data_IF_340861125185
#
_entry.id   IF_340861125185
#
_cell.length_a   1.000
_cell.length_b   1.000
_cell.length_c   1.000
_cell.angle_alpha   90.00
_cell.angle_beta   90.00
_cell.angle_gamma   90.00
#
_symmetry.space_group_name_H-M   'P 1'
#
loop_
_entity.id
_entity.type
_entity.pdbx_description
1 polymer ?
#
# COMPACT_ATOMS: atom_id res chain seq x y z
N UNK A 1 11.09 -4.98 -7.36
CA UNK A 1 10.58 -5.23 -5.79
C UNK A 1 11.80 -3.80 -4.90
N UNK A 2 11.59 -2.73 -4.54
CA UNK A 2 12.35 -1.90 -3.13
C UNK A 2 12.00 -2.40 -2.13
N UNK A 3 13.27 -2.32 -1.10
CA UNK A 3 13.31 -2.21 -0.02
C UNK A 3 13.08 -0.99 0.54
N UNK A 4 12.90 -0.56 2.10
CA UNK A 4 12.85 0.77 2.72
C UNK A 4 14.40 0.98 2.44
N UNK A 5 14.04 3.15 2.24
CA UNK A 5 15.22 4.02 1.63
C UNK A 5 15.76 3.61 0.14
N UNK A 6 14.87 2.88 -0.80
CA UNK A 6 14.90 2.84 -2.18
C UNK A 6 16.53 1.61 -2.81
N UNK A 7 15.90 0.40 -1.38
CA UNK A 7 17.12 -0.77 -1.26
C UNK A 7 16.99 -1.35 -2.58
N UNK A 8 17.47 -1.77 -3.57
CA UNK A 8 16.89 -3.05 -4.60
C UNK A 8 16.57 -4.38 -3.65
N UNK A 9 16.18 -5.00 -3.99
CA UNK A 9 15.81 -6.06 -3.21
C UNK A 9 16.41 -7.71 -3.72
N UNK A 10 16.97 -6.66 -4.94
CA UNK A 10 18.35 -8.25 -5.74
C UNK A 10 19.31 -7.91 -5.03
N UNK A 11 19.77 -6.79 -4.58
CA UNK A 11 21.08 -6.63 -4.19
C UNK A 11 21.45 -7.20 -3.10
N UNK A 12 22.16 -8.29 -2.77
CA UNK A 12 22.09 -8.97 -1.23
C UNK A 12 22.77 -7.81 -0.09
N UNK A 13 23.09 -7.40 -0.34
CA UNK A 13 23.98 -6.06 1.41
C UNK A 13 22.96 -5.35 1.35
N UNK A 14 22.14 -5.17 0.49
CA UNK A 14 20.31 -4.20 0.72
C UNK A 14 19.46 -5.19 1.85
N UNK A 15 19.52 -6.63 1.41
CA UNK A 15 18.90 -7.22 2.25
C UNK A 15 19.34 -7.35 3.43
N UNK A 16 20.67 -8.03 3.29
CA UNK A 16 21.76 -8.36 4.76
C UNK A 16 21.32 -6.80 5.84
N UNK A 17 21.50 -5.59 5.05
CA UNK A 17 20.88 -4.56 5.64
C UNK A 17 19.91 -4.28 6.49
N UNK A 18 18.32 -4.31 5.74
CA UNK A 18 17.34 -4.72 6.13
C UNK A 18 17.00 -5.73 7.08
N UNK A 19 17.42 -6.74 6.90
CA UNK A 19 17.12 -7.68 7.79
C UNK A 19 17.92 -7.93 9.24
N UNK A 20 19.00 -7.39 9.41
CA UNK A 20 19.42 -7.11 10.63
C UNK A 20 18.84 -5.84 11.38
N UNK A 21 18.40 -4.83 10.28
CA UNK A 21 17.64 -3.81 11.08
C UNK A 21 16.57 -4.69 11.63
N UNK A 22 15.59 -5.18 11.08
CA UNK A 22 14.28 -5.94 11.27
C UNK A 22 14.70 -7.09 12.50
N UNK A 23 15.72 -7.34 12.74
CA UNK A 23 16.33 -8.44 13.70
C UNK A 23 15.80 -9.74 13.01
N UNK A 24 15.38 -9.87 11.65
CA UNK A 24 14.77 -11.38 11.05
C UNK A 24 16.31 -11.85 10.42
N UNK A 25 16.31 -13.46 10.61
CA UNK A 25 17.40 -14.30 9.68
C UNK A 25 18.01 -13.86 8.39
N UNK A 26 16.83 -13.93 7.40
CA UNK A 26 17.01 -13.37 6.33
C UNK A 26 15.40 -12.66 5.46
N UNK A 27 15.74 -12.05 4.66
CA UNK A 27 14.87 -11.56 3.27
C UNK A 27 14.37 -12.77 1.83
N UNK A 28 13.22 -12.60 1.93
CA UNK A 28 13.25 -13.49 0.57
C UNK A 28 14.11 -12.74 -0.80
N UNK A 29 14.76 -13.76 -1.29
CA UNK A 29 15.61 -13.13 -2.64
C UNK A 29 14.39 -13.29 -3.83
N UNK A 30 13.41 -13.69 -4.23
CA UNK A 30 12.49 -13.31 -5.04
C UNK A 30 11.83 -12.25 -5.27
N UNK A 31 11.49 -11.96 -6.28
CA UNK A 31 10.11 -10.57 -6.35
C UNK A 31 8.97 -11.47 -5.70
N UNK A 32 8.33 -10.57 -4.52
CA UNK A 32 6.98 -10.41 -5.10
C UNK A 32 6.08 -10.54 -5.99
N UNK A 33 5.02 -10.72 -6.22
CA UNK A 33 4.00 -10.53 -7.31
C UNK A 33 3.99 -9.19 -7.59
N UNK A 34 3.50 -8.49 -8.19
CA UNK A 34 3.04 -7.16 -8.83
C UNK A 34 1.86 -7.21 -8.10
N UNK A 35 0.93 -5.80 -8.42
CA UNK A 35 -0.47 -5.96 -8.47
C UNK A 35 -0.97 -6.55 -9.37
N UNK A 36 -1.02 -6.87 -10.55
CA UNK A 36 -1.61 -7.10 -11.33
C UNK A 36 -1.41 -9.02 -11.41
N UNK A 37 0.09 -9.51 -10.78
CA UNK A 37 0.48 -10.69 -10.79
C UNK A 37 -0.33 -11.29 -9.39
N UNK A 38 -1.13 -10.24 -8.47
CA UNK A 38 -1.80 -10.61 -7.38
C UNK A 38 -2.83 -10.84 -7.91
N UNK A 39 -3.44 -9.75 -8.47
CA UNK A 39 -5.50 -10.22 -9.17
C UNK A 39 -5.35 -11.74 -9.95
N UNK A 40 -3.96 -11.34 -10.72
CA UNK A 40 -4.33 -12.94 -11.73
C UNK A 40 -4.15 -14.05 -10.73
N UNK A 41 -3.32 -14.43 -9.46
CA UNK A 41 -3.59 -15.11 -8.88
C UNK A 41 -4.05 -15.98 -8.17
N UNK A 42 -5.12 -14.59 -7.71
CA UNK A 42 -5.98 -14.59 -6.61
C UNK A 42 -7.28 -15.09 -7.38
N UNK A 43 -7.66 -14.29 -8.42
CA UNK A 43 -8.58 -15.27 -9.68
C UNK A 43 -8.65 -16.12 -10.13
N UNK A 44 -6.98 -17.09 -9.95
CA UNK A 44 -6.60 -18.69 -9.86
C UNK A 44 -6.82 -19.46 -9.24
N UNK A 45 -7.34 -18.69 -7.90
CA UNK A 45 -7.10 -19.74 -6.60
C UNK A 45 -5.14 -19.68 -6.24
N UNK A 46 -4.18 -19.04 -6.89
CA UNK A 46 -3.23 -19.41 -6.28
C UNK A 46 -2.93 -18.65 -4.78
N UNK A 47 -3.76 -17.54 -4.47
CA UNK A 47 -3.50 -16.93 -3.45
C UNK A 47 -5.04 -17.33 -2.28
N UNK A 48 -4.80 -17.81 -1.26
CA UNK A 48 -5.64 -17.97 -0.40
C UNK A 48 -6.59 -17.03 0.40
N UNK A 49 -5.57 -15.31 0.47
CA UNK A 49 -6.03 -14.37 1.36
C UNK A 49 -5.63 -13.33 0.73
N UNK A 50 -6.03 -11.95 0.66
CA UNK A 50 -5.84 -10.59 0.41
C UNK A 50 -5.94 -9.97 1.89
N UNK A 51 -5.27 -8.94 1.79
CA UNK A 51 -5.19 -8.03 2.34
C UNK A 51 -4.87 -6.65 1.58
N UNK A 52 -5.90 -5.95 1.56
CA UNK A 52 -6.21 -4.95 0.78
C UNK A 52 -6.32 -3.61 1.80
N UNK A 53 -5.16 -2.70 0.98
CA UNK A 53 -5.78 -0.77 2.13
C UNK A 53 -5.30 0.06 0.94
N UNK A 54 -6.35 1.08 1.12
CA UNK A 54 -6.44 2.42 0.38
C UNK A 54 -6.44 1.92 -1.53
N UNK A 55 -7.01 1.01 -1.88
CA UNK A 55 -7.23 0.52 -3.39
C UNK A 55 -8.37 0.84 -4.00
N UNK A 56 -8.68 1.70 -4.74
CA UNK A 56 -9.94 1.63 -5.38
C UNK A 56 -9.72 1.16 -6.71
N UNK A 57 -10.55 -0.21 -6.76
CA UNK A 57 -10.64 -0.74 -7.61
C UNK A 57 -10.93 -0.65 -9.44
N UNK A 58 -11.49 0.61 -9.40
CA UNK A 58 -11.75 1.66 -10.66
C UNK A 58 -10.05 2.27 -10.73
N UNK A 59 -9.29 1.85 -10.02
CA UNK A 59 -7.44 2.60 -10.65
C UNK A 59 -7.05 1.44 -11.17
N UNK A 60 -7.10 0.41 -10.82
CA UNK A 60 -6.39 -0.61 -11.19
C UNK A 60 -6.70 -0.73 -12.73
N UNK A 61 -5.65 -1.24 -13.70
CA UNK A 61 -5.57 -1.21 -15.05
C UNK A 61 -6.91 -2.27 -15.63
N UNK A 62 -7.31 -3.08 -15.10
CA UNK A 62 -8.61 -4.39 -15.11
C UNK A 62 -9.33 -4.04 -14.08
N UNK A 63 -10.33 -2.95 -13.58
CA UNK A 63 -10.83 -3.08 -12.97
C UNK A 63 -12.15 -4.45 -12.53
N UNK A 64 -12.48 -4.96 -13.72
CA UNK A 64 -13.20 -6.36 -13.81
C UNK A 64 -12.96 -7.50 -13.35
N UNK A 65 -11.59 -7.67 -13.79
CA UNK A 65 -10.86 -8.92 -13.36
C UNK A 65 -10.14 -8.39 -11.97
N UNK A 66 -9.97 -7.09 -11.66
CA UNK A 66 -9.94 -7.23 -9.96
C UNK A 66 -11.01 -7.67 -9.29
N UNK A 67 -12.29 -6.88 -9.58
CA UNK A 67 -13.36 -7.75 -8.83
C UNK A 67 -14.00 -8.97 -9.04
N UNK A 68 -13.47 -9.97 -10.16
CA UNK A 68 -13.73 -11.02 -10.08
C UNK A 68 -12.18 -11.73 -9.07
N UNK A 69 -10.95 -11.46 -9.17
CA UNK A 69 -10.44 -11.57 -7.88
C UNK A 69 -10.54 -11.39 -6.61
N UNK A 70 -11.44 -10.55 -6.47
CA UNK A 70 -11.52 -10.27 -5.38
C UNK A 70 -12.95 -11.08 -4.49
N UNK A 71 -13.61 -11.32 -5.45
CA UNK A 71 -14.66 -12.36 -5.18
C UNK A 71 -14.31 -13.79 -5.25
N UNK A 72 -12.82 -14.41 -5.35
CA UNK A 72 -13.01 -15.86 -5.97
C UNK A 72 -11.86 -15.52 -5.22
N UNK A 73 -11.25 -14.27 -4.32
CA UNK A 73 -9.98 -14.94 -3.01
C UNK A 73 -10.86 -15.39 -2.14
N UNK A 74 -9.94 -16.25 -1.49
CA UNK A 74 -10.06 -17.21 -0.11
C UNK A 74 -11.00 -16.42 0.88
N UNK A 75 -10.16 -14.83 0.94
CA UNK A 75 -10.46 -14.90 2.61
C UNK A 75 -9.58 -13.12 2.33
N UNK A 76 -10.54 -12.30 2.35
CA UNK A 76 -10.21 -10.74 2.09
C UNK A 76 -10.24 -9.75 3.36
N UNK A 77 -9.17 -9.35 3.52
CA UNK A 77 -9.51 -8.36 4.52
C UNK A 77 -8.92 -6.89 3.85
N UNK A 78 -10.01 -6.04 4.50
CA UNK A 78 -9.86 -4.16 4.30
C UNK A 78 -9.54 -3.75 4.62
N UNK A 79 -8.21 -3.06 5.30
CA UNK A 79 -8.17 -1.35 5.81
C UNK A 79 -8.58 -0.30 5.33
N UNK A 80 -9.98 0.16 5.41
CA UNK A 80 -10.61 0.88 4.94
C UNK A 80 -11.18 2.36 5.22
N UNK A 81 -11.05 3.55 5.11
CA UNK A 81 -11.60 4.70 5.81
C UNK A 81 -13.15 4.90 5.44
N UNK A 82 -14.12 4.29 4.56
CA UNK A 82 -14.99 4.46 4.01
C UNK A 82 -15.62 3.08 3.14
N UNK A 83 -16.99 2.69 3.25
CA UNK A 83 -17.12 1.52 2.44
C UNK A 83 -17.10 1.90 0.72
N UNK A 84 -16.70 0.98 0.26
CA UNK A 84 -16.45 1.07 -1.27
C UNK A 84 -16.33 -0.85 -1.98
N UNK A 85 -16.12 -0.81 -2.98
CA UNK A 85 -16.29 -1.65 -3.92
C UNK A 85 -15.59 -2.84 -3.12
N UNK A 86 -14.19 -2.54 -2.75
CA UNK A 86 -13.65 -3.71 -2.01
C UNK A 86 -14.23 -3.94 -0.35
N UNK A 87 -14.81 -3.25 0.24
CA UNK A 87 -15.24 -3.71 1.05
C UNK A 87 -16.20 -4.31 1.53
N UNK A 88 -17.55 -4.36 0.15
CA UNK A 88 -18.33 -5.03 -0.34
C UNK A 88 -17.95 -6.58 -0.75
N UNK A 89 -17.16 -6.87 -0.79
CA UNK A 89 -16.43 -8.08 -0.78
C UNK A 89 -15.86 -8.60 -0.14
N UNK A 90 -15.29 -7.66 1.13
CA UNK A 90 -14.61 -8.29 2.30
C UNK A 90 -15.07 -9.30 3.16
N UNK A 91 -14.38 -10.39 3.71
CA UNK A 91 -14.85 -10.95 4.94
C UNK A 91 -14.86 -10.00 6.22
N UNK A 92 -13.55 -9.28 6.52
CA UNK A 92 -13.21 -8.65 7.76
C UNK A 92 -13.03 -6.53 7.10
N UNK A 93 -13.88 -6.17 7.67
CA UNK A 93 -13.40 -4.87 7.51
C UNK A 93 -13.02 -4.25 8.62
N UNK A 94 -11.65 -3.50 8.78
CA UNK A 94 -10.95 -2.66 9.84
C UNK A 94 -10.62 -1.52 9.24
N UNK A 95 -11.91 -0.64 9.86
CA UNK A 95 -11.51 0.60 9.70
C UNK A 95 -10.70 1.06 10.58
N UNK A 96 -9.93 2.15 9.76
CA UNK A 96 -8.57 3.30 9.75
C UNK A 96 -8.68 4.59 9.95
N UNK A 97 -7.80 5.32 10.56
CA UNK A 97 -8.20 6.82 10.46
C UNK A 97 -7.68 7.23 9.40
N UNK A 98 -7.93 8.50 8.70
CA UNK A 98 -8.25 9.26 7.85
C UNK A 98 -6.79 10.13 8.03
N UNK A 99 -6.50 10.27 7.03
CA UNK A 99 -4.88 11.19 7.00
C UNK A 99 -5.02 12.46 8.01
N UNK A 100 -6.58 13.18 8.06
CA UNK A 100 -6.64 14.59 8.83
C UNK A 100 -6.50 14.04 10.10
N UNK A 101 -7.07 12.99 11.07
CA UNK A 101 -7.12 12.17 12.03
C UNK A 101 -5.45 11.64 12.82
N UNK A 102 -4.70 12.00 11.73
CA UNK A 102 -3.40 11.43 12.41
C UNK A 102 -2.43 11.61 12.23
N UNK A 103 -1.14 11.99 12.91
CA UNK A 103 0.41 12.53 12.57
C UNK A 103 0.63 11.22 11.57
N UNK A 104 2.02 12.60 10.74
CA UNK A 104 2.61 11.14 9.66
C UNK A 104 3.63 11.88 9.09
N UNK A 105 3.80 11.40 7.89
CA UNK A 105 4.74 12.10 6.73
C UNK A 105 3.85 11.64 5.46
N UNK A 106 4.32 12.34 4.52
CA UNK A 106 4.83 12.43 2.87
C UNK A 106 5.77 12.42 2.72
N UNK A 107 6.35 11.72 1.48
CA UNK A 107 7.13 12.09 0.16
C UNK A 107 6.95 12.38 -1.02
N UNK A 108 7.95 13.35 -0.89
CA UNK A 108 6.85 14.21 -2.22
C UNK A 108 8.08 13.75 -3.25
N UNK A 109 7.69 14.50 -4.58
CA UNK A 109 8.71 13.94 -5.88
C UNK A 109 9.74 14.11 -5.99
N UNK A 110 10.62 15.08 -4.78
CA UNK A 110 11.73 15.29 -5.21
C UNK A 110 12.75 14.26 -4.00
N UNK A 111 11.75 13.20 -3.41
CA UNK A 111 12.55 12.70 -2.20
C UNK A 111 12.64 13.14 -1.01
N UNK A 112 11.70 14.25 -0.81
CA UNK A 112 11.99 15.24 0.58
C UNK A 112 10.64 14.71 1.40
N UNK A 113 10.95 14.54 2.63
CA UNK A 113 10.04 14.02 3.79
C UNK A 113 9.77 14.95 3.93
N UNK A 114 8.46 15.15 4.25
CA UNK A 114 7.54 16.12 4.98
C UNK A 114 6.29 16.00 6.35
N UNK A 115 7.01 15.72 7.35
CA UNK A 115 6.52 15.96 8.50
C UNK A 115 4.50 16.39 8.78
N UNK A 116 3.56 15.91 9.10
CA UNK A 116 2.90 16.53 9.76
C UNK A 116 2.01 16.04 10.58
N UNK A 117 0.83 16.97 10.93
CA UNK A 117 0.19 16.75 12.47
C UNK A 117 -1.12 16.54 12.13
N UNK A 118 -2.03 15.40 13.41
CA UNK A 118 -3.07 15.43 13.01
C UNK A 118 -4.31 16.57 12.82
N UNK A 119 -4.76 17.00 11.87
CA UNK A 119 -5.48 18.29 11.83
C UNK A 119 -6.89 18.15 12.91
N UNK A 120 -7.15 16.70 12.68
CA UNK A 120 -8.69 16.61 13.37
C UNK A 120 -8.37 16.13 14.59
N UNK A 121 -8.25 16.00 15.92
CA UNK A 121 -7.97 16.27 17.36
C UNK A 121 -9.35 15.04 18.08
N UNK A 122 -8.81 14.24 18.45
CA UNK A 122 -10.13 13.21 19.39
C UNK A 122 -10.88 13.55 19.75
N UNK A 123 -11.07 15.38 20.53
CA UNK A 123 -11.39 16.41 21.47
C UNK A 123 -12.85 16.90 20.43
N UNK A 124 -12.73 17.00 18.96
CA UNK A 124 -12.78 17.44 18.37
C UNK A 124 -13.84 16.57 16.96
N UNK A 125 -14.25 15.19 17.06
CA UNK A 125 -14.72 14.32 16.91
C UNK A 125 -16.11 13.89 17.69
N UNK A 126 -16.74 13.84 16.73
CA UNK A 126 -18.26 13.29 17.40
C UNK A 126 -18.02 11.71 17.54
N UNK A 127 -16.90 10.92 16.62
CA UNK A 127 -16.84 9.48 16.85
C UNK A 127 -15.24 9.42 17.82
N UNK A 128 -15.44 8.24 18.10
CA UNK A 128 -14.44 7.51 18.33
C UNK A 128 -13.35 7.64 17.12
N UNK A 129 -12.27 8.20 17.27
CA UNK A 129 -10.98 8.05 16.63
C UNK A 129 -10.75 6.54 16.33
N UNK A 130 -10.37 6.06 14.87
CA UNK A 130 -9.94 4.64 14.46
C UNK A 130 -8.50 4.43 14.46
N UNK A 131 -8.01 3.10 14.87
CA UNK A 131 -6.93 3.14 14.87
C UNK A 131 -5.80 3.52 13.63
N UNK A 132 -4.96 3.96 13.75
CA UNK A 132 -3.86 4.12 12.36
C UNK A 132 -3.42 2.82 11.71
N UNK A 133 -3.61 2.81 10.39
CA UNK A 133 -2.84 1.88 9.37
C UNK A 133 -1.92 0.88 9.85
N UNK A 134 -1.12 1.52 10.76
CA UNK A 134 0.39 0.98 11.32
C UNK A 134 -0.04 0.50 12.68
N UNK A 135 -0.76 1.19 13.41
CA UNK A 135 -1.65 0.39 14.46
C UNK A 135 -2.37 -0.65 14.49
N UNK A 136 -3.62 -0.97 13.17
CA UNK A 136 -3.90 -2.26 12.83
C UNK A 136 -2.72 -3.47 12.59
N UNK A 137 -1.78 -2.99 11.62
CA UNK A 137 -1.17 -4.00 11.18
C UNK A 137 0.33 -4.59 12.80
N UNK A 138 0.29 -3.91 13.53
CA UNK A 138 0.90 -4.32 14.76
C UNK A 138 -0.32 -4.68 15.59
N UNK A 139 -1.49 -4.94 15.49
CA UNK A 139 -2.27 -5.94 16.35
C UNK A 139 -2.36 -7.27 15.49
N UNK A 140 -2.71 -7.21 13.64
CA UNK A 140 -2.34 -8.29 13.49
C UNK A 140 -1.25 -8.96 13.89
N UNK A 141 -0.11 -8.32 13.38
CA UNK A 141 0.72 -8.92 13.73
C UNK A 141 1.29 -9.55 15.32
N UNK A 142 0.76 -9.30 16.24
CA UNK A 142 0.50 -9.39 17.54
C UNK A 142 -0.53 -10.46 18.02
N UNK A 143 -1.41 -10.63 16.92
CA UNK A 143 -2.28 -11.58 16.97
C UNK A 143 -1.73 -12.93 16.26
N UNK A 144 -1.29 -12.88 15.66
CA UNK A 144 0.19 -13.98 14.33
C UNK A 144 1.61 -13.95 15.54
N UNK A 145 1.12 -13.97 16.59
CA UNK A 145 2.54 -13.49 17.71
C UNK A 145 3.63 -13.60 16.63
N UNK A 146 3.64 -12.20 15.86
CA UNK A 146 4.98 -11.83 15.67
C UNK A 146 5.35 -10.29 16.11
N UNK A 147 6.05 -9.86 16.90
CA UNK A 147 5.67 -8.95 17.73
C UNK A 147 7.04 -7.87 16.63
N UNK A 148 6.26 -6.63 16.39
CA UNK A 148 7.10 -5.65 15.31
C UNK A 148 7.58 -4.73 15.92
N UNK A 149 7.26 -4.53 17.79
CA UNK A 149 8.31 -3.49 17.94
C UNK A 149 7.87 -2.10 17.66
N UNK A 150 6.77 -1.70 17.21
CA UNK A 150 6.44 -0.25 16.59
C UNK A 150 5.40 0.19 17.10
N UNK A 151 5.35 0.93 18.62
CA UNK A 151 4.34 0.97 19.11
C UNK A 151 3.47 2.13 19.09
N UNK A 152 4.35 2.75 18.58
CA UNK A 152 4.09 4.32 17.92
C UNK A 152 4.92 5.23 16.59
N UNK A 153 4.08 6.15 16.22
CA UNK A 153 5.25 6.86 15.35
C UNK A 153 6.06 7.30 15.59
N UNK A 154 6.48 7.63 16.62
CA UNK A 154 7.80 8.18 17.05
C UNK A 154 9.15 6.99 17.11
N UNK A 155 8.61 5.64 17.23
CA UNK A 155 9.23 4.16 17.00
C UNK A 155 9.19 3.80 15.87
N UNK A 156 8.73 4.13 15.06
CA UNK A 156 8.58 3.60 13.31
C UNK A 156 9.42 4.74 12.71
N UNK A 157 9.57 6.13 13.21
CA UNK A 157 10.51 6.85 12.33
C UNK A 157 11.94 6.74 12.58
N UNK A 158 12.31 6.13 13.85
CA UNK A 158 13.48 6.11 14.71
C UNK A 158 14.36 5.07 14.36
N UNK A 159 13.32 4.05 13.57
CA UNK A 159 13.95 3.29 12.73
C UNK A 159 13.97 3.24 11.07
N UNK A 160 13.03 4.06 11.00
CA UNK A 160 13.29 4.55 9.23
C UNK A 160 14.50 5.17 9.23
N UNK A 161 14.53 6.26 10.29
CA UNK A 161 15.93 7.24 10.05
C UNK A 161 17.09 6.25 10.63
N UNK A 162 17.02 5.60 11.45
CA UNK A 162 18.16 4.27 11.60
C UNK A 162 18.77 3.71 10.51
N UNK A 163 17.68 3.13 9.72
CA UNK A 163 18.30 2.50 8.61
C UNK A 163 18.54 3.31 7.27
N UNK A 164 17.82 4.36 7.43
CA UNK A 164 18.55 5.76 6.29
C UNK A 164 18.19 5.45 4.94
N UNK A 165 18.95 6.15 4.30
CA UNK A 165 18.81 5.58 2.69
C UNK A 165 19.90 5.26 1.98
N UNK A 166 19.43 4.21 1.14
CA UNK A 166 20.39 3.72 0.38
C UNK A 166 21.45 4.61 -0.60
N UNK A 167 22.68 3.92 -0.29
CA UNK A 167 24.29 4.20 -1.07
C UNK A 167 24.47 3.42 -1.87
N UNK A 168 23.96 2.77 -2.44
CA UNK A 168 24.55 1.50 -3.29
C UNK A 168 23.95 1.79 -4.43
N UNK A 169 23.86 0.56 -5.49
CA UNK A 169 23.90 0.80 -6.80
C UNK A 169 22.27 1.28 -6.82
N UNK A 170 21.37 1.68 -7.38
CA UNK A 170 20.01 2.27 -7.81
C UNK A 170 19.09 0.92 -8.84
N UNK A 171 17.73 0.65 -8.29
CA UNK A 171 16.97 -0.07 -8.99
C UNK A 171 17.36 0.68 -10.48
N UNK A 172 16.73 -0.48 -11.44
CA UNK A 172 16.44 0.22 -12.95
C UNK A 172 15.11 0.58 -12.72
N UNK A 173 14.99 1.47 -13.93
CA UNK A 173 13.35 2.66 -14.17
C UNK A 173 12.89 1.46 -14.50
N UNK A 174 11.78 1.67 -14.48
CA UNK A 174 10.71 0.84 -14.26
C UNK A 174 9.80 0.67 -15.72
N UNK A 175 9.93 -0.48 -16.18
CA UNK A 175 10.15 -1.02 -18.05
C UNK A 175 8.88 -1.25 -18.53
N UNK A 176 8.03 0.06 -17.81
CA UNK A 176 6.14 -0.04 -18.52
C UNK A 176 6.37 0.62 -20.16
N UNK A 177 5.87 -0.32 -21.05
CA UNK A 177 5.83 0.32 -22.35
C UNK A 177 4.46 0.39 -22.42
N UNK A 178 4.39 2.03 -22.59
CA UNK A 178 2.86 3.04 -22.69
C UNK A 178 2.06 1.52 -23.73
N UNK A 179 1.10 1.66 -23.05
CA UNK A 179 -0.21 1.32 -24.35
C UNK A 179 -0.62 1.61 -25.29
N UNK A 180 -1.19 1.11 -26.38
CA UNK A 180 -1.18 1.52 -27.95
C UNK A 180 -2.59 2.98 -27.61
N UNK A 181 -2.35 3.85 -28.06
CA UNK A 181 -3.53 5.14 -27.77
C UNK A 181 -4.41 4.73 -28.73
N UNK A 182 -5.99 4.96 -28.20
CA UNK A 182 -6.59 4.84 -29.16
C UNK A 182 -7.12 5.61 -29.96
N UNK A 183 -7.42 5.18 -31.56
CA UNK A 183 -7.52 6.12 -32.41
C UNK A 183 -8.68 6.57 -32.74
N UNK A 184 -9.03 7.81 -32.41
CA UNK A 184 -10.68 8.35 -33.01
C UNK A 184 -10.60 8.27 -34.07
N UNK A 185 -11.74 7.37 -34.17
CA UNK A 185 -12.82 7.80 -36.02
C UNK A 185 -12.65 9.54 -36.23
N UNK A 186 -13.66 9.36 -37.64
CA UNK A 186 -14.32 10.49 -38.21
C UNK A 186 -15.63 11.50 -37.32
N UNK A 187 -15.28 12.69 -36.47
CA UNK A 187 -16.05 12.62 -35.54
C UNK A 187 -15.95 12.46 -34.09
N UNK A 188 -14.62 11.97 -33.78
CA UNK A 188 -14.60 10.82 -32.65
C UNK A 188 -13.45 12.38 -31.84
N UNK A 189 -13.03 11.91 -30.89
CA UNK A 189 -11.52 12.39 -30.17
C UNK A 189 -11.19 11.66 -28.73
N UNK A 190 -10.18 11.81 -28.71
CA UNK A 190 -9.70 11.41 -27.50
C UNK A 190 -9.11 11.79 -26.11
N UNK A 191 -10.45 12.18 -25.24
CA UNK A 191 -10.22 12.91 -24.26
C UNK A 191 -8.72 12.43 -23.19
N UNK A 192 -7.63 12.81 -23.05
CA UNK A 192 -6.93 12.56 -21.82
C UNK A 192 -7.10 13.56 -20.87
N UNK A 193 -7.61 13.03 -19.48
CA UNK A 193 -7.87 14.18 -18.44
C UNK A 193 -7.25 13.42 -17.53
N UNK A 194 -7.11 13.96 -16.46
CA UNK A 194 -7.10 13.66 -15.01
C UNK A 194 -8.62 13.05 -14.55
N UNK A 195 -8.90 12.06 -13.66
CA UNK A 195 -10.29 11.69 -13.08
C UNK A 195 -10.44 12.99 -12.00
N UNK A 196 -11.32 14.12 -12.10
CA UNK A 196 -11.14 15.05 -11.30
C UNK A 196 -11.63 14.18 -10.11
N UNK A 197 -11.74 14.21 -9.03
CA UNK A 197 -11.98 13.30 -7.64
C UNK A 197 -13.33 14.45 -7.74
N UNK A 198 -14.48 14.34 -8.09
CA UNK A 198 -15.67 14.67 -8.70
C UNK A 198 -16.54 13.59 -8.04
N UNK A 199 -16.22 12.32 -8.95
CA UNK A 199 -17.02 11.02 -8.36
C UNK A 199 -16.72 10.42 -7.49
N UNK A 200 -17.46 10.59 -6.59
CA UNK A 200 -17.52 9.48 -5.13
C UNK A 200 -16.01 10.36 -4.42
N UNK A 201 -16.06 11.15 -3.72
CA UNK A 201 -15.59 11.80 -2.19
C UNK A 201 -15.43 10.98 -1.09
#
# INVERSE_FOLDING_TARGET
ALLPGGRPSTDPRAREEVAAAWGVAELPHRYGRDTGQIVEAAARGELQALLVAGVEVADLPDPARARAALAEAGFVVSLELRPGEVTELADVVLPVAAVAEKAGTFLNWEGRVRMFEAALKPDQMTRRLAPTDARVLQMLADAMDVHLGLPDLRTIRAELDRLGAWDGPRATDPLETAGALPRPAAGEAVLAGHRLLLDHG
#
